data_IF_538541530604
#
_entry.id   IF_538541530604
#
_cell.length_a   1.000
_cell.length_b   1.000
_cell.length_c   1.000
_cell.angle_alpha   90.00
_cell.angle_beta   90.00
_cell.angle_gamma   90.00
#
_symmetry.space_group_name_H-M   'P 1'
#
loop_
_entity.id
_entity.type
_entity.pdbx_description
1 polymer ?
#
# COMPACT_ATOMS: atom_id res chain seq x y z
N UNK A 1 -16.48 -4.89 -5.33
CA UNK A 1 -16.16 -3.68 -5.06
C UNK A 1 -15.66 -2.77 -5.62
N UNK A 2 -16.28 -1.45 -6.01
CA UNK A 2 -15.31 -0.78 -6.57
C UNK A 2 -13.95 0.08 -5.86
N UNK A 3 -12.78 0.14 -6.56
CA UNK A 3 -11.91 0.21 -5.93
C UNK A 3 -11.91 1.91 -5.55
N UNK A 4 -12.23 2.75 -6.09
CA UNK A 4 -12.05 4.34 -6.02
C UNK A 4 -12.91 4.56 -4.76
N UNK A 5 -14.12 3.64 -4.71
CA UNK A 5 -14.28 4.27 -3.16
C UNK A 5 -13.84 3.52 -2.04
N UNK A 6 -13.50 2.19 -1.99
CA UNK A 6 -12.42 1.80 -1.75
C UNK A 6 -11.23 3.16 -0.87
N UNK A 7 -10.95 3.09 -1.73
CA UNK A 7 -9.78 4.25 -1.45
C UNK A 7 -10.21 5.87 -1.23
N UNK A 8 -11.36 5.90 -1.48
CA UNK A 8 -11.91 7.67 -0.90
C UNK A 8 -12.06 6.99 0.65
N UNK A 9 -13.04 5.65 1.04
CA UNK A 9 -13.13 5.26 2.47
C UNK A 9 -11.41 5.25 3.60
N UNK A 10 -11.14 4.67 2.55
CA UNK A 10 -9.40 4.76 4.05
C UNK A 10 -8.97 6.30 3.72
N UNK A 11 -8.97 7.18 2.77
CA UNK A 11 -8.86 8.13 2.76
C UNK A 11 -9.55 9.35 4.03
N UNK A 12 -10.80 8.75 4.65
CA UNK A 12 -11.14 9.22 5.69
C UNK A 12 -10.80 8.86 6.95
N UNK A 13 -10.08 7.86 6.68
CA UNK A 13 -9.47 7.07 7.71
C UNK A 13 -7.79 7.60 8.09
N UNK A 14 -7.82 9.03 7.54
CA UNK A 14 -6.29 9.17 7.77
C UNK A 14 -5.46 8.62 6.50
N UNK A 15 -5.28 7.98 5.28
CA UNK A 15 -4.61 7.50 4.49
C UNK A 15 -4.53 8.86 3.34
N UNK A 16 -3.20 8.81 2.71
CA UNK A 16 -3.18 9.18 1.71
C UNK A 16 -3.59 8.33 0.40
N UNK A 17 -3.95 8.92 -1.02
CA UNK A 17 -4.57 8.11 -2.10
C UNK A 17 -3.10 6.83 -2.33
N UNK A 18 -2.25 7.63 -2.01
CA UNK A 18 -0.89 6.72 -2.47
C UNK A 18 -1.01 5.45 -1.58
N UNK A 19 -1.35 6.03 -0.24
CA UNK A 19 -1.11 4.82 0.58
C UNK A 19 -2.24 4.00 1.25
N UNK A 20 -3.18 3.89 0.45
CA UNK A 20 -4.73 3.57 0.32
C UNK A 20 -4.68 2.78 -0.36
N UNK A 21 -3.80 2.49 -2.43
CA UNK A 21 -3.76 2.16 -3.25
C UNK A 21 -3.12 1.07 -2.71
N UNK A 22 -1.65 1.43 -2.15
CA UNK A 22 -0.74 -0.02 -2.00
C UNK A 22 -1.18 -0.59 -0.62
N UNK A 23 -2.33 -0.28 0.53
CA UNK A 23 -2.87 -0.94 1.22
C UNK A 23 -3.52 -2.27 0.45
N UNK A 24 -4.43 -1.48 -0.56
CA UNK A 24 -5.53 -2.52 -1.15
C UNK A 24 -4.72 -3.48 -1.62
N UNK A 25 -3.68 -3.32 -2.35
CA UNK A 25 -2.70 -4.18 -3.27
C UNK A 25 -2.07 -5.27 -2.00
N UNK A 26 -2.08 -4.59 -1.10
CA UNK A 26 -1.24 -5.70 -0.28
C UNK A 26 -2.54 -6.51 0.45
N UNK A 27 -3.79 -5.86 0.36
CA UNK A 27 -4.60 -7.23 1.11
C UNK A 27 -5.26 -7.57 -0.21
N UNK A 28 -4.90 -7.47 -0.88
CA UNK A 28 -5.37 -8.33 -2.31
C UNK A 28 -4.62 -9.69 -2.84
N UNK A 29 -3.31 -9.05 -3.00
CA UNK A 29 -1.78 -9.93 -3.02
C UNK A 29 -1.64 -10.54 -2.08
N UNK A 30 -1.44 -10.33 -0.97
CA UNK A 30 -0.83 -10.53 0.06
C UNK A 30 0.81 -10.14 0.12
N UNK A 31 1.65 -11.48 0.65
CA UNK A 31 3.18 -10.72 0.66
C UNK A 31 3.56 -10.18 -0.58
N UNK A 32 3.91 -8.99 -0.41
CA UNK A 32 4.35 -8.52 -1.89
C UNK A 32 6.17 -8.11 -1.10
N UNK A 33 7.02 -7.49 -2.34
CA UNK A 33 8.17 -6.93 -2.06
C UNK A 33 7.48 -5.29 -2.88
N UNK A 34 7.92 -4.20 -2.75
CA UNK A 34 8.02 -2.73 -2.88
C UNK A 34 7.92 -2.80 -4.52
N UNK A 35 8.94 -3.56 -5.11
CA UNK A 35 9.42 -3.51 -6.59
C UNK A 35 7.87 -4.19 -7.15
N UNK A 36 7.29 -5.29 -6.75
CA UNK A 36 6.04 -6.23 -7.37
C UNK A 36 4.79 -4.88 -7.21
N UNK A 37 4.87 -4.35 -6.01
CA UNK A 37 3.99 -3.33 -5.65
C UNK A 37 3.81 -2.36 -6.80
N UNK A 38 5.14 -1.55 -7.04
CA UNK A 38 5.75 -0.47 -7.73
C UNK A 38 4.96 -0.92 -9.07
N UNK A 39 5.63 -2.48 -9.82
CA UNK A 39 5.24 -2.71 -11.48
C UNK A 39 3.43 -2.92 -11.48
N UNK A 40 2.84 -3.04 -10.16
CA UNK A 40 1.39 -3.54 -10.21
C UNK A 40 0.65 -2.21 -10.47
N UNK A 41 0.78 -1.31 -9.92
CA UNK A 41 0.02 -0.10 -9.67
C UNK A 41 0.52 0.62 -10.48
N UNK A 42 1.81 0.50 -11.54
CA UNK A 42 2.48 1.75 -11.92
C UNK A 42 2.59 3.29 -10.50
N UNK A 43 3.28 2.86 -9.64
CA UNK A 43 3.10 3.64 -8.68
C UNK A 43 5.04 3.59 -8.50
N UNK A 44 5.73 4.68 -8.60
CA UNK A 44 7.26 5.03 -8.63
C UNK A 44 7.69 3.98 -7.49
N UNK A 45 8.62 3.06 -7.56
CA UNK A 45 9.23 2.85 -6.35
C UNK A 45 9.66 3.42 -5.58
N UNK A 46 9.97 4.83 -5.47
CA UNK A 46 10.16 6.02 -4.35
C UNK A 46 9.61 5.88 -3.51
N UNK A 47 7.78 6.18 -3.95
CA UNK A 47 6.77 6.70 -3.40
C UNK A 47 6.32 5.06 -3.15
N UNK A 48 6.24 4.28 -3.55
CA UNK A 48 5.49 2.85 -3.24
C UNK A 48 6.97 2.77 -1.55
N UNK A 49 8.01 2.67 -1.61
CA UNK A 49 8.81 2.85 -0.41
C UNK A 49 8.29 3.58 0.71
N UNK A 50 7.99 4.79 0.05
CA UNK A 50 7.46 5.57 1.25
C UNK A 50 6.09 5.25 1.60
N UNK A 51 5.24 5.15 0.85
CA UNK A 51 3.63 4.72 1.29
C UNK A 51 4.02 3.76 2.35
N UNK A 52 4.90 2.24 1.84
CA UNK A 52 4.55 1.31 2.82
C UNK A 52 5.70 1.77 4.08
N UNK A 53 6.23 2.89 4.39
CA UNK A 53 7.08 2.80 5.45
C UNK A 53 6.12 3.44 6.22
N UNK A 54 5.29 4.52 5.67
CA UNK A 54 3.86 5.24 6.30
C UNK A 54 2.84 4.10 7.02
N UNK A 55 2.67 3.37 5.92
CA UNK A 55 1.80 2.25 6.60
C UNK A 55 2.37 1.24 7.80
N UNK A 56 3.41 0.88 7.60
CA UNK A 56 4.19 0.16 9.12
C UNK A 56 4.03 1.32 10.36
N UNK A 57 4.43 2.70 9.93
CA UNK A 57 4.31 3.22 11.24
C UNK A 57 3.10 3.83 11.51
N UNK A 58 1.97 3.44 10.54
CA UNK A 58 0.40 3.69 11.37
C UNK A 58 0.11 2.31 11.77
N UNK A 59 0.42 0.91 11.93
CA UNK A 59 0.29 -0.52 12.25
C UNK A 59 -0.14 -0.90 11.20
N UNK A 60 -0.52 -0.50 10.05
CA UNK A 60 -1.51 -0.84 8.96
C UNK A 60 -0.78 -2.15 7.83
N UNK A 61 0.44 -2.05 7.83
CA UNK A 61 1.64 -2.74 7.42
C UNK A 61 2.25 -3.99 7.99
N UNK A 62 3.41 -4.48 7.79
CA UNK A 62 4.77 -5.10 8.55
C UNK A 62 5.38 -5.36 7.72
N UNK A 63 6.64 -5.59 8.12
CA UNK A 63 8.02 -6.14 7.04
C UNK A 63 7.98 -7.63 7.59
N UNK A 64 8.26 -8.28 6.58
CA UNK A 64 8.40 -9.54 6.50
C UNK A 64 10.28 -9.98 5.94
N UNK A 65 11.34 -10.18 6.94
CA UNK A 65 12.55 -10.74 6.76
C UNK A 65 12.62 -12.09 6.41
N UNK A 66 12.74 -12.54 4.66
CA UNK A 66 13.33 -13.28 4.77
C UNK A 66 15.06 -13.57 4.54
N UNK A 67 15.27 -14.69 5.11
CA UNK A 67 16.83 -15.38 5.28
C UNK A 67 17.40 -16.01 3.50
#
# INVERSE_FOLDING_TARGET
MDINKAIEYLMHFGMSRQEATVYLRLIEAGKQTGYEIARDTGISRSNVYASLAALVEKGAAYLVEED
#
